data_IF_237212376105
#
_entry.id   IF_237212376105
#
_cell.length_a   1.000
_cell.length_b   1.000
_cell.length_c   1.000
_cell.angle_alpha   90.00
_cell.angle_beta   90.00
_cell.angle_gamma   90.00
#
_symmetry.space_group_name_H-M   'P 1'
#
loop_
_entity.id
_entity.type
_entity.pdbx_description
1 polymer ?
#
# COMPACT_ATOMS: atom_id res chain seq x y z
N UNK A 1 -12.05 8.27 -3.14
CA UNK A 1 -11.95 6.76 -2.82
C UNK A 1 -11.52 6.71 -4.37
N UNK A 2 -10.67 6.08 -5.10
CA UNK A 2 -10.07 5.40 -6.25
C UNK A 2 -10.55 3.96 -6.29
N UNK A 3 -11.17 3.50 -7.47
CA UNK A 3 -11.18 2.05 -7.91
C UNK A 3 -9.94 1.61 -8.94
N UNK A 4 -9.09 0.81 -8.68
CA UNK A 4 -8.22 0.23 -9.56
C UNK A 4 -8.93 -0.97 -10.19
N UNK A 5 -9.13 -0.81 -11.85
CA UNK A 5 -9.68 -1.92 -12.56
C UNK A 5 -8.28 -2.61 -13.59
N UNK A 6 -8.26 -3.49 -13.73
CA UNK A 6 -7.09 -4.69 -13.92
C UNK A 6 -6.00 -4.39 -14.45
N UNK A 7 -4.93 -4.18 -14.24
CA UNK A 7 -3.61 -3.55 -14.64
C UNK A 7 -2.99 -3.94 -15.69
N UNK A 8 -2.41 -3.44 -17.01
CA UNK A 8 -1.74 -4.21 -17.98
C UNK A 8 -0.01 -4.33 -18.10
N UNK A 9 0.17 -3.73 -16.63
CA UNK A 9 1.60 -3.22 -16.38
C UNK A 9 1.60 -3.40 -14.69
N UNK A 10 2.86 -3.14 -14.36
CA UNK A 10 2.98 -2.41 -12.70
C UNK A 10 3.03 -1.14 -12.92
N UNK A 11 2.03 -0.69 -11.67
CA UNK A 11 1.32 1.01 -11.33
C UNK A 11 1.92 1.30 -10.28
N UNK A 12 2.52 2.39 -10.24
CA UNK A 12 3.57 2.97 -8.77
C UNK A 12 2.36 3.85 -8.91
N UNK A 13 1.75 4.12 -7.82
CA UNK A 13 0.97 5.33 -7.70
C UNK A 13 1.81 5.87 -6.30
N UNK A 14 1.92 6.73 -6.35
CA UNK A 14 2.46 8.49 -5.53
C UNK A 14 1.44 9.03 -5.19
N UNK A 15 1.66 8.92 -3.58
CA UNK A 15 0.99 9.50 -2.82
C UNK A 15 1.52 11.40 -2.66
N UNK A 16 0.92 12.17 -2.55
CA UNK A 16 1.60 13.40 -2.43
C UNK A 16 2.41 13.51 -1.06
N UNK A 17 3.42 14.46 -0.52
CA UNK A 17 3.67 14.93 0.80
C UNK A 17 2.58 14.55 1.87
N UNK A 18 2.55 14.50 3.27
CA UNK A 18 1.82 13.98 4.03
C UNK A 18 1.39 15.57 4.46
N UNK A 19 -0.01 15.40 5.11
CA UNK A 19 -0.60 16.70 5.54
C UNK A 19 -2.30 16.39 6.37
N UNK A 20 -1.88 16.71 7.93
CA UNK A 20 -3.07 16.47 8.71
C UNK A 20 -4.09 16.92 7.99
N UNK A 21 -4.72 15.61 7.76
CA UNK A 21 -6.09 15.57 7.48
C UNK A 21 -6.36 15.29 6.54
N UNK A 22 -5.23 15.15 5.45
CA UNK A 22 -5.33 14.85 3.96
C UNK A 22 -5.34 13.20 4.00
N UNK A 23 -6.43 12.38 3.29
CA UNK A 23 -7.40 10.95 2.90
C UNK A 23 -7.33 10.57 1.62
N UNK A 24 -7.10 9.93 1.67
CA UNK A 24 -6.59 8.63 0.25
C UNK A 24 -6.83 7.25 0.58
N UNK A 25 -8.45 6.78 -0.34
CA UNK A 25 -8.44 5.27 0.00
C UNK A 25 -8.86 4.56 -1.74
N UNK A 26 -8.13 3.77 -1.64
CA UNK A 26 -7.57 2.80 -3.20
C UNK A 26 -8.27 0.99 -2.89
N UNK A 27 -9.01 1.13 -3.72
CA UNK A 27 -9.67 -0.03 -3.91
C UNK A 27 -9.91 -0.74 -5.03
N UNK A 28 -9.84 -2.20 -5.29
CA UNK A 28 -10.07 -2.67 -6.05
C UNK A 28 -10.87 -4.11 -5.94
N UNK A 29 -11.22 -4.69 -7.16
CA UNK A 29 -11.86 -6.24 -6.42
C UNK A 29 -11.48 -6.75 -8.25
N UNK A 30 -11.95 -8.42 -7.91
CA UNK A 30 -11.84 -8.81 -9.21
C UNK A 30 -10.41 -9.06 -10.65
N UNK A 31 -9.45 -8.58 -9.77
CA UNK A 31 -8.03 -8.20 -10.78
C UNK A 31 -7.44 -9.64 -10.73
N UNK A 32 -7.19 -9.90 -12.11
CA UNK A 32 -7.23 -10.93 -12.20
C UNK A 32 -5.48 -11.04 -12.25
N UNK A 33 -5.25 -12.34 -10.96
CA UNK A 33 -3.65 -12.59 -10.91
C UNK A 33 -2.74 -12.93 -12.06
N UNK A 34 -3.34 -13.61 -13.09
CA UNK A 34 -3.19 -14.15 -14.43
C UNK A 34 -2.03 -13.07 -14.87
N UNK A 35 -2.37 -11.60 -14.82
CA UNK A 35 -1.85 -10.57 -15.00
C UNK A 35 -0.08 -10.37 -14.83
N UNK A 36 0.02 -10.98 -13.51
CA UNK A 36 0.72 -10.83 -12.95
C UNK A 36 1.70 -9.72 -12.63
N UNK A 37 0.55 -9.00 -12.63
CA UNK A 37 1.58 -7.05 -12.41
C UNK A 37 1.18 -6.80 -10.85
N UNK A 38 2.12 -6.14 -10.66
CA UNK A 38 2.47 -6.12 -9.05
C UNK A 38 1.71 -3.83 -8.96
N UNK A 39 1.47 -3.31 -7.88
CA UNK A 39 1.13 -2.08 -7.51
C UNK A 39 2.04 -1.76 -6.07
N UNK A 40 2.69 -0.57 -6.25
CA UNK A 40 3.36 -0.02 -5.43
C UNK A 40 2.99 1.54 -5.14
N UNK A 41 2.89 1.41 -4.04
CA UNK A 41 2.23 2.60 -2.89
C UNK A 41 3.33 3.47 -2.48
N UNK A 42 3.72 4.67 -2.77
CA UNK A 42 5.22 5.67 -2.66
C UNK A 42 4.44 6.92 -1.91
N UNK A 43 5.36 7.58 -1.25
CA UNK A 43 4.94 8.96 -0.76
C UNK A 43 5.66 9.83 -1.59
N UNK A 44 5.74 11.19 -2.10
CA UNK A 44 6.42 11.90 -3.27
C UNK A 44 7.28 12.65 -2.41
N UNK A 45 8.50 12.65 -3.06
CA UNK A 45 9.83 12.99 -1.98
C UNK A 45 9.92 12.23 -0.65
N UNK A 46 9.77 10.70 -0.92
CA UNK A 46 10.12 10.01 0.21
C UNK A 46 11.36 9.88 0.21
N UNK A 47 11.68 9.32 1.62
CA UNK A 47 13.38 9.37 1.72
C UNK A 47 13.05 8.74 3.46
N UNK A 48 13.89 9.14 4.42
CA UNK A 48 14.04 8.71 5.53
C UNK A 48 13.06 9.69 6.46
N UNK A 49 12.92 10.69 6.09
CA UNK A 49 11.66 11.52 6.61
C UNK A 49 10.35 11.76 6.50
N UNK A 50 10.01 11.05 5.85
CA UNK A 50 8.56 11.00 5.37
C UNK A 50 8.11 9.36 5.48
N UNK A 51 6.69 8.87 6.20
CA UNK A 51 6.79 7.47 6.40
C UNK A 51 5.49 7.03 6.33
N UNK A 52 5.06 5.69 6.00
CA UNK A 52 4.06 5.36 6.23
C UNK A 52 3.86 4.58 8.22
N UNK A 53 3.09 4.67 8.98
CA UNK A 53 2.46 3.66 10.33
C UNK A 53 1.68 3.03 10.12
N UNK A 54 1.89 2.34 11.11
CA UNK A 54 -0.16 0.96 10.95
C UNK A 54 0.89 0.02 10.40
N UNK A 55 -0.39 -0.36 9.77
CA UNK A 55 -0.44 -1.64 9.16
C UNK A 55 -1.77 -2.24 8.13
N UNK A 56 -1.42 -3.14 7.42
CA UNK A 56 -2.60 -3.51 6.58
C UNK A 56 -2.96 -5.34 6.83
N UNK A 57 -3.80 -5.66 7.24
CA UNK A 57 -4.23 -7.12 7.55
C UNK A 57 -4.04 -7.95 5.46
N UNK A 58 -3.03 -8.95 5.91
CA UNK A 58 -2.81 -9.66 4.47
C UNK A 58 -4.23 -11.33 4.53
N UNK A 59 -4.83 -11.01 3.82
CA UNK A 59 -5.64 -12.30 3.35
C UNK A 59 -4.73 -13.09 2.63
N UNK A 60 -4.19 -14.25 3.06
CA UNK A 60 -3.78 -15.00 1.99
C UNK A 60 -4.72 -15.87 1.27
N UNK A 61 -4.57 -16.35 -0.19
CA UNK A 61 -5.69 -16.99 -0.92
C UNK A 61 -5.34 -18.31 -0.98
N UNK A 62 -4.84 -18.71 0.40
CA UNK A 62 -4.70 -20.06 0.73
C UNK A 62 -5.41 -19.98 2.50
N UNK A 63 -6.23 -19.24 2.50
CA UNK A 63 -7.13 -18.89 3.53
C UNK A 63 -6.44 -18.68 4.75
N UNK A 64 -5.02 -17.90 4.98
CA UNK A 64 -4.77 -17.24 6.24
C UNK A 64 -4.56 -15.98 6.44
N UNK A 65 -4.52 -15.55 7.37
CA UNK A 65 -4.71 -14.15 7.56
C UNK A 65 -3.25 -13.83 8.59
N UNK A 66 -2.62 -12.96 8.09
CA UNK A 66 -1.68 -12.06 8.98
C UNK A 66 -1.40 -10.74 9.02
N UNK A 67 -0.85 -10.23 9.92
CA UNK A 67 -0.56 -8.80 9.97
C UNK A 67 0.51 -8.49 9.03
N UNK A 68 0.67 -6.90 8.21
CA UNK A 68 1.79 -6.54 7.87
C UNK A 68 2.09 -5.32 8.07
N UNK A 69 3.40 -5.12 8.97
CA UNK A 69 3.45 -3.70 9.61
C UNK A 69 4.46 -2.82 9.15
N UNK A 70 4.42 -1.43 9.11
CA UNK A 70 5.38 -0.82 9.06
C UNK A 70 6.63 -0.73 9.99
N UNK A 71 7.54 -0.42 9.76
CA UNK A 71 8.91 0.27 10.95
C UNK A 71 8.25 1.07 11.74
N UNK A 72 7.56 1.86 11.27
CA UNK A 72 6.82 3.41 12.05
C UNK A 72 8.07 4.29 12.05
N UNK A 73 9.25 4.01 11.69
CA UNK A 73 10.49 5.07 11.51
C UNK A 73 10.84 5.23 10.04
N UNK A 74 10.48 4.75 8.75
CA UNK A 74 10.90 4.99 7.41
C UNK A 74 10.29 4.64 6.25
N UNK A 75 9.48 3.18 6.53
CA UNK A 75 9.05 2.95 5.38
C UNK A 75 7.83 3.77 4.67
N UNK A 76 8.42 4.16 3.62
CA UNK A 76 7.70 4.61 2.31
C UNK A 76 7.23 4.06 1.07
N UNK A 77 7.37 2.94 0.97
CA UNK A 77 6.88 2.01 0.29
C UNK A 77 5.98 1.08 1.01
N UNK A 78 4.90 0.90 0.02
CA UNK A 78 3.91 -0.31 0.25
C UNK A 78 3.82 -1.22 -1.15
N UNK A 79 4.68 -2.30 -1.04
CA UNK A 79 4.68 -3.48 -2.37
C UNK A 79 3.57 -4.40 -2.08
N UNK A 80 3.04 -4.21 -2.91
CA UNK A 80 1.85 -5.50 -3.24
C UNK A 80 2.05 -6.38 -4.62
N UNK A 81 2.41 -7.46 -4.28
CA UNK A 81 2.63 -8.47 -5.33
C UNK A 81 1.15 -9.12 -6.05
N UNK A 82 1.12 -8.98 -7.20
CA UNK A 82 -0.18 -9.43 -8.14
C UNK A 82 -1.08 -9.81 -7.41
N UNK A 83 -2.06 -8.38 -6.66
CA UNK A 83 -3.10 -8.97 -5.79
C UNK A 83 -4.17 -9.34 -6.53
N UNK A 84 -5.20 -9.27 -5.76
CA UNK A 84 -6.68 -9.66 -6.77
C UNK A 84 -7.46 -8.98 -6.00
N UNK A 85 -7.73 -8.68 -4.81
CA UNK A 85 -8.08 -7.42 -4.56
C UNK A 85 -7.43 -7.05 -3.14
N UNK A 86 -8.20 -5.14 -3.29
CA UNK A 86 -7.42 -4.68 -1.94
C UNK A 86 -8.62 -3.54 -1.59
N UNK A 87 -8.36 -2.85 -0.19
CA UNK A 87 -8.70 -1.65 0.22
C UNK A 87 -8.09 -0.89 1.51
N UNK A 88 -7.33 -0.03 0.61
CA UNK A 88 -6.05 0.35 1.39
C UNK A 88 -6.70 1.78 1.79
N UNK A 89 -6.37 2.74 3.03
CA UNK A 89 -6.88 3.77 3.49
C UNK A 89 -5.42 4.61 4.18
N UNK A 90 -5.13 5.35 3.32
CA UNK A 90 -3.78 6.66 3.63
C UNK A 90 -4.34 7.88 4.48
N UNK A 91 -4.15 7.84 5.89
CA UNK A 91 -4.57 9.05 6.28
C UNK A 91 -3.25 10.06 6.93
N UNK A 92 -2.43 11.29 6.29
CA UNK A 92 -2.27 12.50 6.61
C UNK A 92 -2.49 12.50 8.29
N UNK A 93 -1.56 12.39 8.84
CA UNK A 93 -1.79 12.72 10.71
C UNK A 93 -0.91 13.59 11.11
N UNK A 94 0.15 13.85 10.45
CA UNK A 94 1.16 15.38 10.28
C UNK A 94 1.92 15.45 8.53
N UNK A 95 2.23 16.69 8.80
CA UNK A 95 3.54 16.67 7.32
C UNK A 95 4.75 16.02 7.25
N UNK A 96 4.90 14.80 8.17
CA UNK A 96 5.50 13.76 7.85
C UNK A 96 5.31 12.27 7.63
N UNK A 97 3.86 11.84 7.93
CA UNK A 97 3.41 10.97 8.02
C UNK A 97 1.81 10.58 7.60
N UNK A 98 2.05 9.52 7.19
CA UNK A 98 0.63 8.42 6.70
C UNK A 98 0.20 7.15 7.33
N UNK A 99 -0.98 7.35 8.24
CA UNK A 99 -1.33 6.46 8.49
C UNK A 99 -2.04 5.60 7.89
N UNK A 100 -1.57 4.06 7.93
CA UNK A 100 -1.96 3.24 6.56
C UNK A 100 -2.99 1.97 7.32
N UNK A 101 -4.11 2.03 6.82
CA UNK A 101 -5.27 0.70 7.02
C UNK A 101 -5.59 -0.07 5.94
N UNK A 102 -6.60 -0.91 6.13
CA UNK A 102 -6.73 -1.82 5.19
C UNK A 102 -6.81 -3.41 4.74
N UNK A 103 -6.71 -4.18 4.07
CA UNK A 103 -6.46 -5.17 3.82
C UNK A 103 -6.18 -5.74 2.11
N UNK A 104 -5.42 -6.57 1.82
CA UNK A 104 -4.66 -6.92 0.63
C UNK A 104 -5.03 -8.30 0.82
N UNK A 105 -5.44 -9.26 -0.49
CA UNK A 105 -6.01 -10.70 -0.88
C UNK A 105 -4.99 -10.88 -2.35
N UNK A 106 -3.82 -11.82 -1.66
CA UNK A 106 -3.05 -11.94 -2.66
C UNK A 106 -2.21 -13.76 -1.98
N UNK A 107 -1.43 -13.77 -3.54
CA UNK A 107 -1.02 -15.02 -2.92
C UNK A 107 0.42 -15.19 -2.50
N UNK A 108 1.09 -13.86 -2.58
CA UNK A 108 2.13 -13.39 -1.75
C UNK A 108 1.97 -12.44 -0.82
N UNK A 109 2.64 -11.98 0.23
CA UNK A 109 2.36 -11.47 1.55
C UNK A 109 2.88 -9.99 0.77
N UNK A 110 2.07 -9.31 1.00
CA UNK A 110 2.71 -7.54 0.58
C UNK A 110 3.70 -7.04 2.06
N UNK A 111 4.49 -5.61 1.20
CA UNK A 111 5.92 -5.73 2.17
C UNK A 111 5.76 -4.08 2.25
N UNK A 112 6.02 -3.60 3.54
CA UNK A 112 6.73 -2.17 3.78
C UNK A 112 8.29 -2.24 3.13
N UNK A 113 8.20 -1.14 2.43
CA UNK A 113 10.22 -0.92 2.54
C UNK A 113 10.76 0.51 2.45
N UNK A 114 11.84 0.54 2.83
CA UNK A 114 12.17 2.41 2.46
C UNK A 114 12.26 2.44 1.24
N UNK A 115 12.44 3.88 0.81
CA UNK A 115 13.14 4.19 -0.55
C UNK A 115 14.35 4.07 -0.57
N UNK A 116 14.77 3.15 -1.99
CA UNK A 116 16.37 3.18 -1.97
C UNK A 116 17.19 4.59 -1.30
N UNK A 117 18.08 4.53 -0.74
CA UNK A 117 18.42 6.19 -0.02
C UNK A 117 19.55 6.49 -1.37
#
# INVERSE_FOLDING_TARGET
MVFQSNVSADRIITLPTPKAGLTFRFASHNLTAADGHDIRFQISGGGTSLFFQGGITFLDTDNEISGIFTDNNSNDFLNIQVPVHYDITFVGSSATLYLVTGFVTSATAPSFSDAAA
#
